data_IF_742572277141
#
_entry.id   IF_742572277141
#
_cell.length_a   1.000
_cell.length_b   1.000
_cell.length_c   1.000
_cell.angle_alpha   90.00
_cell.angle_beta   90.00
_cell.angle_gamma   90.00
#
_symmetry.space_group_name_H-M   'P 1'
#
loop_
_entity.id
_entity.type
_entity.pdbx_description
1 polymer ?
#
# COMPACT_ATOMS: atom_id res chain seq x y z
N UNK A 1 -8.80 19.62 -17.66
CA UNK A 1 -9.97 19.78 -17.45
C UNK A 1 -11.07 21.06 -18.54
N UNK A 2 -11.78 20.73 -19.88
CA UNK A 2 -12.64 21.28 -20.11
C UNK A 2 -13.79 21.20 -20.56
N UNK A 3 -14.86 21.71 -20.26
CA UNK A 3 -16.38 21.71 -21.30
C UNK A 3 -16.71 20.59 -19.99
N UNK A 4 -16.68 20.47 -18.42
CA UNK A 4 -16.79 19.34 -17.26
C UNK A 4 -16.37 18.39 -17.69
N UNK A 5 -15.32 18.29 -18.84
CA UNK A 5 -14.69 16.52 -19.19
C UNK A 5 -13.03 16.58 -18.27
N UNK A 6 -12.48 15.66 -18.12
CA UNK A 6 -11.08 15.38 -18.02
C UNK A 6 -10.75 15.25 -19.35
N UNK A 7 -9.56 15.84 -20.26
CA UNK A 7 -9.43 15.24 -21.07
C UNK A 7 -7.67 14.90 -20.75
N UNK A 8 -7.44 13.47 -21.09
CA UNK A 8 -6.38 12.73 -20.79
C UNK A 8 -5.41 12.10 -21.91
N UNK A 9 -3.89 12.75 -21.82
CA UNK A 9 -2.89 12.26 -22.51
C UNK A 9 -2.24 11.17 -21.87
N UNK A 10 -2.20 9.66 -22.31
CA UNK A 10 -1.52 8.34 -21.64
C UNK A 10 0.29 8.36 -22.58
N UNK A 11 0.86 8.12 -22.60
CA UNK A 11 2.15 7.64 -23.05
C UNK A 11 2.78 6.57 -22.57
N UNK A 12 2.63 5.29 -23.75
CA UNK A 12 3.27 3.97 -23.08
C UNK A 12 3.87 3.14 -24.43
N UNK A 13 4.17 2.22 -24.07
CA UNK A 13 5.14 1.52 -25.15
C UNK A 13 4.19 1.45 -26.90
N UNK A 14 3.00 1.38 -26.64
CA UNK A 14 2.04 1.06 -27.65
C UNK A 14 2.00 2.25 -28.19
N UNK A 15 2.42 3.98 -27.89
CA UNK A 15 2.37 5.32 -28.29
C UNK A 15 1.33 6.41 -27.14
N UNK A 16 1.31 6.94 -28.00
CA UNK A 16 0.29 7.93 -27.29
C UNK A 16 -1.47 7.38 -27.31
N UNK A 17 -1.91 7.84 -25.74
CA UNK A 17 -3.46 7.27 -26.12
C UNK A 17 -4.26 9.28 -25.47
N UNK A 18 -5.21 9.39 -25.95
CA UNK A 18 -6.49 9.92 -25.46
C UNK A 18 -7.76 9.66 -25.08
N UNK A 19 -8.19 10.34 -23.89
CA UNK A 19 -9.47 9.57 -23.07
C UNK A 19 -10.12 11.01 -22.97
N UNK A 20 -11.26 11.03 -23.05
CA UNK A 20 -12.48 12.02 -21.71
C UNK A 20 -13.19 11.01 -21.03
N UNK A 21 -13.07 12.03 -20.20
CA UNK A 21 -14.05 11.25 -18.79
C UNK A 21 -14.93 12.40 -17.81
N UNK A 22 -15.87 11.84 -17.46
CA UNK A 22 -16.32 12.69 -16.33
C UNK A 22 -15.81 12.65 -14.60
N UNK A 23 -14.92 12.15 -14.21
CA UNK A 23 -14.49 11.82 -13.31
C UNK A 23 -13.15 11.43 -13.43
N UNK A 24 -11.80 11.95 -12.81
CA UNK A 24 -10.94 11.15 -12.97
C UNK A 24 -10.52 10.96 -11.08
N UNK A 25 -10.14 9.32 -11.11
CA UNK A 25 -9.66 8.82 -9.88
C UNK A 25 -8.68 9.27 -9.76
N UNK A 26 -7.50 9.77 -8.73
CA UNK A 26 -6.11 9.26 -8.12
C UNK A 26 -5.69 8.65 -7.10
N UNK A 27 -5.76 6.96 -7.38
CA UNK A 27 -5.25 5.96 -6.75
C UNK A 27 -3.88 5.47 -6.79
N UNK A 28 -2.91 6.86 -7.20
CA UNK A 28 -1.58 6.84 -7.48
C UNK A 28 -0.76 5.77 -6.18
N UNK A 29 -1.20 5.94 -5.12
CA UNK A 29 -0.46 5.71 -4.18
C UNK A 29 0.74 6.38 -3.27
N UNK A 30 1.77 5.77 -3.42
CA UNK A 30 2.85 6.75 -3.38
C UNK A 30 3.36 7.86 -4.56
N UNK A 31 2.70 7.96 -5.38
CA UNK A 31 2.48 8.81 -6.70
C UNK A 31 1.65 9.61 -6.67
N UNK A 32 0.42 9.52 -5.63
CA UNK A 32 -0.49 10.02 -5.42
C UNK A 32 -0.10 11.91 -5.38
N UNK A 33 0.85 12.71 -5.03
CA UNK A 33 1.01 13.98 -4.78
C UNK A 33 1.61 14.17 -6.13
N UNK A 34 2.55 12.93 -6.75
CA UNK A 34 2.90 13.55 -8.28
C UNK A 34 2.02 13.96 -9.25
N UNK A 35 0.71 12.91 -9.14
CA UNK A 35 0.13 12.99 -10.00
C UNK A 35 -1.02 14.03 -9.81
N UNK A 36 -1.49 14.51 -8.75
CA UNK A 36 -1.75 16.05 -8.04
C UNK A 36 -1.29 17.26 -9.12
N UNK A 37 0.12 17.16 -8.52
CA UNK A 37 0.89 18.26 -8.85
C UNK A 37 1.75 18.40 -10.13
N UNK A 38 1.82 16.95 -10.85
CA UNK A 38 2.77 17.41 -12.04
C UNK A 38 1.46 16.72 -13.42
N UNK A 39 0.41 16.43 -13.52
CA UNK A 39 -0.49 15.78 -14.10
C UNK A 39 -1.71 16.48 -14.14
N UNK A 40 -2.44 16.74 -12.77
CA UNK A 40 -3.36 17.52 -12.29
C UNK A 40 -3.11 19.10 -12.56
N UNK A 41 -1.86 19.45 -12.21
CA UNK A 41 -1.52 20.59 -12.45
C UNK A 41 -2.19 21.49 -10.95
N UNK A 42 -2.59 21.14 -9.99
CA UNK A 42 -3.26 21.12 -8.47
C UNK A 42 -2.11 21.41 -7.69
N UNK A 43 -2.60 22.84 -6.79
CA UNK A 43 -2.42 22.64 -5.67
C UNK A 43 -2.77 21.51 -4.53
N UNK A 44 -1.72 20.85 -4.02
CA UNK A 44 -2.51 19.81 -3.03
C UNK A 44 -2.49 20.34 -1.60
N UNK A 45 -3.96 20.24 -1.02
CA UNK A 45 -4.14 20.35 0.58
C UNK A 45 -3.50 19.66 1.49
N UNK A 46 -3.21 18.42 1.09
CA UNK A 46 -3.09 17.23 1.94
C UNK A 46 -1.23 16.88 1.41
N UNK A 47 -1.15 15.67 2.63
CA UNK A 47 0.33 15.19 2.47
C UNK A 47 0.20 13.98 2.19
N UNK A 48 1.72 13.31 1.65
CA UNK A 48 1.74 11.77 2.53
C UNK A 48 3.45 11.98 2.55
N UNK A 49 3.51 10.94 3.87
CA UNK A 49 4.50 10.63 4.47
C UNK A 49 4.95 9.32 3.68
N UNK A 50 5.94 9.14 3.19
CA UNK A 50 6.34 7.85 2.66
C UNK A 50 7.03 7.30 3.43
N UNK A 51 6.15 5.91 4.14
CA UNK A 51 7.24 5.00 5.29
C UNK A 51 7.38 3.69 4.86
N UNK A 52 9.02 3.78 4.29
CA UNK A 52 9.40 1.99 4.00
C UNK A 52 9.09 1.26 5.32
N UNK A 53 9.23 0.00 5.15
CA UNK A 53 8.69 -1.06 5.11
C UNK A 53 9.70 -2.40 4.70
N UNK A 54 10.79 -2.92 5.78
CA UNK A 54 11.98 -3.33 4.99
C UNK A 54 11.50 -4.91 5.52
N UNK A 55 11.65 -6.37 4.71
CA UNK A 55 11.48 -7.74 5.18
C UNK A 55 12.79 -8.51 4.92
N UNK A 56 12.82 -9.45 5.79
CA UNK A 56 14.23 -10.55 5.37
C UNK A 56 13.29 -11.52 5.38
N UNK A 57 14.04 -12.87 4.38
CA UNK A 57 13.70 -13.98 4.05
C UNK A 57 15.19 -14.87 4.69
N UNK A 58 14.96 -15.41 5.24
CA UNK A 58 15.92 -16.72 6.00
C UNK A 58 15.46 -17.77 5.88
N UNK A 59 16.63 -18.77 5.64
CA UNK A 59 16.17 -19.87 5.35
C UNK A 59 15.50 -20.53 6.97
N UNK A 60 14.40 -21.62 6.88
CA UNK A 60 13.47 -22.15 7.65
C UNK A 60 13.63 -22.30 9.32
N UNK A 61 13.17 -21.15 10.35
CA UNK A 61 13.37 -20.88 11.75
C UNK A 61 12.74 -22.13 12.37
N UNK A 62 11.61 -22.93 12.17
CA UNK A 62 10.58 -24.14 12.35
C UNK A 62 9.50 -24.37 11.53
N UNK A 63 9.40 -25.50 12.18
CA UNK A 63 8.24 -26.70 11.70
C UNK A 63 7.18 -26.48 11.37
N UNK A 64 6.54 -25.71 11.91
CA UNK A 64 4.64 -25.75 11.91
C UNK A 64 4.65 -24.62 11.39
N UNK A 65 3.25 -24.19 10.94
CA UNK A 65 2.51 -23.34 9.77
C UNK A 65 2.36 -22.27 10.56
N UNK A 66 2.08 -22.28 11.82
CA UNK A 66 2.04 -20.95 12.58
C UNK A 66 2.51 -19.83 12.51
N UNK A 67 2.33 -18.63 12.35
CA UNK A 67 2.66 -17.37 12.93
C UNK A 67 3.38 -17.16 13.58
N UNK A 68 4.69 -16.33 14.25
CA UNK A 68 4.56 -15.54 15.48
C UNK A 68 4.53 -13.81 15.20
N UNK A 69 3.97 -13.63 16.20
CA UNK A 69 3.88 -12.08 16.63
C UNK A 69 4.65 -11.91 17.94
N UNK A 70 5.73 -11.14 17.34
CA UNK A 70 6.52 -10.12 18.66
C UNK A 70 6.28 -9.03 18.69
N UNK A 71 6.16 -8.22 20.09
CA UNK A 71 6.02 -7.47 20.26
C UNK A 71 7.71 -6.77 20.88
N UNK A 72 8.31 -5.81 20.08
CA UNK A 72 9.70 -5.50 20.90
C UNK A 72 9.53 -5.22 22.24
N UNK A 73 10.29 -4.53 23.02
CA UNK A 73 10.73 -3.83 24.19
C UNK A 73 10.48 -1.89 23.38
N UNK A 74 11.02 -1.93 22.29
CA UNK A 74 11.03 -0.43 21.88
C UNK A 74 9.26 -0.40 20.79
N UNK A 75 8.48 -0.92 21.57
CA UNK A 75 6.62 -1.31 21.19
C UNK A 75 6.77 -1.49 19.66
N UNK A 76 7.43 -1.63 19.28
CA UNK A 76 7.34 -2.44 17.70
C UNK A 76 6.96 -3.55 17.04
N UNK A 77 6.31 -3.98 16.63
CA UNK A 77 5.61 -5.52 16.31
C UNK A 77 6.16 -6.14 15.32
N UNK A 78 7.18 -6.79 15.05
CA UNK A 78 7.34 -7.94 13.96
C UNK A 78 6.97 -9.27 14.18
N UNK A 79 6.69 -9.73 12.93
CA UNK A 79 6.44 -11.15 12.36
C UNK A 79 7.23 -11.97 12.11
N UNK A 80 7.73 -13.07 12.57
CA UNK A 80 7.76 -14.23 11.60
C UNK A 80 7.10 -15.43 11.25
N UNK A 81 6.87 -15.40 9.79
CA UNK A 81 5.59 -16.03 9.24
C UNK A 81 6.57 -17.21 8.19
N UNK A 82 5.77 -18.34 7.60
CA UNK A 82 6.41 -19.40 6.91
C UNK A 82 6.05 -18.87 5.51
N UNK A 83 7.61 -18.97 5.00
CA UNK A 83 7.06 -18.10 3.67
C UNK A 83 7.49 -19.75 2.47
N UNK A 84 6.80 -19.41 1.58
CA UNK A 84 7.01 -20.73 0.63
C UNK A 84 6.70 -22.11 1.76
N UNK A 85 8.01 -22.99 1.35
CA UNK A 85 7.93 -24.00 2.26
C UNK A 85 9.48 -24.53 3.04
N UNK A 86 10.15 -23.76 2.66
CA UNK A 86 11.93 -23.84 3.03
C UNK A 86 12.28 -22.66 3.66
N UNK A 87 11.28 -21.60 3.95
CA UNK A 87 11.92 -20.39 3.97
C UNK A 87 10.81 -19.97 5.75
N UNK A 88 11.80 -18.50 6.47
CA UNK A 88 10.88 -17.81 7.78
C UNK A 88 10.83 -16.57 6.60
N UNK A 89 9.62 -15.70 6.70
CA UNK A 89 9.59 -14.82 6.47
C UNK A 89 9.86 -13.95 7.62
N UNK A 90 10.12 -12.54 8.06
CA UNK A 90 10.68 -11.43 9.31
C UNK A 90 10.69 -10.14 8.63
N UNK A 91 9.67 -9.36 9.71
CA UNK A 91 9.62 -8.03 9.10
C UNK A 91 8.14 -7.65 10.30
N UNK A 92 8.10 -6.31 10.04
CA UNK A 92 8.45 -5.31 9.10
C UNK A 92 9.51 -4.13 9.86
N UNK A 93 9.91 -3.38 9.26
CA UNK A 93 10.47 -1.88 9.79
C UNK A 93 9.68 -0.78 9.23
N UNK A 94 9.41 0.34 10.25
CA UNK A 94 8.61 1.76 9.89
C UNK A 94 9.86 2.70 9.62
N UNK A 95 10.65 2.85 8.87
CA UNK A 95 11.43 4.02 8.36
C UNK A 95 10.63 5.32 7.15
N UNK A 96 10.98 6.61 8.00
CA UNK A 96 10.84 7.64 6.38
C UNK A 96 11.74 7.46 5.49
N UNK A 97 10.77 7.49 3.94
CA UNK A 97 11.24 7.37 3.07
C UNK A 97 11.47 8.73 2.54
N UNK A 98 13.14 8.95 1.82
CA UNK A 98 12.73 10.58 1.23
C UNK A 98 13.33 10.44 -0.20
N UNK A 99 13.70 9.49 -0.83
CA UNK A 99 13.80 9.36 -2.10
C UNK A 99 12.34 8.22 -2.98
N UNK A 100 12.80 8.42 -4.27
CA UNK A 100 11.57 8.16 -5.10
C UNK A 100 10.99 6.85 -4.42
N UNK A 101 9.94 6.42 -4.52
CA UNK A 101 9.52 5.06 -4.06
C UNK A 101 10.34 3.87 -4.80
N UNK A 102 10.34 4.05 -5.96
CA UNK A 102 11.03 2.72 -6.57
C UNK A 102 12.38 3.06 -6.14
N UNK A 103 12.84 3.40 -5.04
CA UNK A 103 14.50 3.43 -4.86
C UNK A 103 14.40 2.48 -3.10
N UNK A 104 13.51 1.92 -2.98
CA UNK A 104 13.18 1.37 -2.15
C UNK A 104 13.71 0.40 -1.54
N UNK A 105 14.70 -0.06 -0.70
CA UNK A 105 15.64 -1.17 -0.59
C UNK A 105 15.94 -1.49 1.24
N UNK A 106 15.69 -2.71 1.32
CA UNK A 106 16.30 -2.97 2.33
C UNK A 106 17.71 -2.91 2.99
N UNK A 107 18.02 -1.73 3.60
CA UNK A 107 19.34 -1.65 4.42
C UNK A 107 20.18 -2.26 4.90
N UNK A 108 21.23 -2.13 5.13
CA UNK A 108 22.13 -3.09 5.98
C UNK A 108 21.71 -3.16 7.36
N UNK A 109 21.58 -1.76 8.13
CA UNK A 109 21.01 -1.27 9.30
C UNK A 109 19.74 -2.49 9.68
N UNK A 110 18.96 -1.75 8.82
CA UNK A 110 17.17 -2.30 9.05
C UNK A 110 17.10 -3.99 8.74
N UNK A 111 18.03 -4.65 8.50
CA UNK A 111 18.35 -6.60 8.03
C UNK A 111 19.05 -6.67 9.28
N UNK A 112 19.97 -5.67 9.88
CA UNK A 112 20.59 -5.82 11.23
C UNK A 112 19.60 -6.05 12.32
N UNK A 113 18.91 -4.59 12.18
CA UNK A 113 17.77 -4.89 13.37
C UNK A 113 16.57 -5.83 12.99
N UNK A 114 16.39 -6.39 12.30
CA UNK A 114 15.39 -7.65 12.10
C UNK A 114 16.20 -9.12 12.31
N UNK A 115 17.35 -9.04 12.23
CA UNK A 115 18.25 -10.41 12.59
C UNK A 115 18.41 -10.30 14.81
N UNK A 116 18.70 -8.98 14.58
CA UNK A 116 18.99 -8.89 15.92
C UNK A 116 17.73 -9.03 16.84
N UNK A 117 16.65 -8.51 16.52
CA UNK A 117 15.07 -8.37 16.95
C UNK A 117 14.61 -10.38 17.27
N UNK A 118 15.14 -10.75 15.86
CA UNK A 118 14.70 -12.83 15.73
C UNK A 118 15.86 -13.07 16.74
N UNK A 119 16.62 -13.30 17.29
CA UNK A 119 17.79 -13.35 17.71
C UNK A 119 17.17 -13.68 19.64
N UNK A 120 16.29 -12.47 19.88
CA UNK A 120 16.32 -12.32 20.97
C UNK A 120 15.11 -13.40 22.11
N UNK A 121 14.01 -14.18 20.46
CA UNK A 121 13.03 -15.22 20.54
C UNK A 121 13.31 -16.51 20.15
N UNK A 122 14.01 -16.93 19.20
CA UNK A 122 14.46 -17.82 18.68
C UNK A 122 15.82 -18.27 19.12
N UNK A 123 15.47 -19.70 19.52
CA UNK A 123 16.95 -20.87 20.21
C UNK A 123 18.01 -20.82 19.46
N UNK A 124 17.93 -20.66 17.99
CA UNK A 124 18.42 -21.09 16.96
C UNK A 124 19.21 -19.67 16.69
N UNK A 125 20.41 -18.89 16.51
CA UNK A 125 20.82 -17.88 16.35
C UNK A 125 20.86 -18.07 14.66
N UNK A 126 19.81 -16.55 14.09
CA UNK A 126 19.69 -16.33 12.53
C UNK A 126 21.12 -15.12 12.57
N UNK A 127 22.08 -15.63 11.37
CA UNK A 127 23.06 -14.50 10.93
C UNK A 127 22.39 -14.29 9.62
N UNK A 128 23.56 -13.29 8.41
CA UNK A 128 23.66 -12.46 8.12
C UNK A 128 23.42 -13.70 6.32
N UNK A 129 24.35 -14.66 6.81
CA UNK A 129 24.47 -15.79 5.89
C UNK A 129 23.04 -16.23 5.72
N UNK A 130 22.56 -16.47 6.71
CA UNK A 130 21.36 -17.52 6.64
C UNK A 130 20.15 -16.54 6.20
N UNK A 131 20.30 -15.00 5.45
CA UNK A 131 19.46 -14.27 4.65
C UNK A 131 19.45 -14.63 3.61
N UNK A 132 18.40 -14.98 2.52
CA UNK A 132 18.22 -15.84 1.39
C UNK A 132 17.95 -14.77 0.51
N UNK A 133 16.92 -13.86 0.83
CA UNK A 133 16.50 -12.22 0.10
C UNK A 133 16.19 -11.11 0.97
N UNK A 134 16.02 -10.36 0.54
CA UNK A 134 15.30 -9.17 1.32
C UNK A 134 14.24 -8.41 0.52
N UNK A 135 13.03 -7.66 1.06
CA UNK A 135 12.61 -6.87 0.09
C UNK A 135 11.87 -5.58 0.56
N UNK A 136 11.78 -4.53 0.05
CA UNK A 136 11.29 -3.12 0.82
C UNK A 136 10.35 -2.71 0.17
N UNK A 137 8.84 -2.30 0.92
CA UNK A 137 7.78 -1.26 -0.10
C UNK A 137 7.67 0.03 0.51
N UNK A 138 7.00 1.06 0.15
CA UNK A 138 6.80 2.32 0.72
C UNK A 138 5.27 2.27 1.10
N UNK A 139 4.81 2.54 2.20
CA UNK A 139 3.70 2.63 2.57
C UNK A 139 3.16 4.43 2.56
N UNK A 140 2.55 4.60 1.46
CA UNK A 140 2.22 6.12 1.17
C UNK A 140 0.90 6.38 2.51
N UNK A 141 1.25 7.07 3.99
CA UNK A 141 0.51 7.48 4.79
C UNK A 141 -0.01 8.34 4.01
N UNK A 142 -1.11 9.02 4.74
CA UNK A 142 -1.68 10.08 5.04
C UNK A 142 -0.84 10.81 6.00
N UNK A 143 -0.45 12.06 5.42
CA UNK A 143 0.18 13.08 6.65
C UNK A 143 -0.26 13.80 7.59
N UNK A 144 -0.63 12.96 8.52
CA UNK A 144 -1.27 14.12 9.71
C UNK A 144 -1.01 14.79 10.94
N UNK A 145 0.48 15.22 10.03
CA UNK A 145 1.77 15.63 11.43
C UNK A 145 1.95 15.30 12.25
N UNK A 146 2.15 13.38 12.40
CA UNK A 146 2.49 12.85 13.77
C UNK A 146 3.90 13.06 13.82
N UNK A 147 4.65 13.10 14.83
CA UNK A 147 5.83 13.52 14.68
C UNK A 147 6.95 11.47 14.34
N UNK A 148 6.37 10.76 14.78
CA UNK A 148 6.42 8.92 14.87
C UNK A 148 5.83 8.50 13.65
N UNK A 149 6.22 7.79 12.61
CA UNK A 149 6.33 7.06 11.43
C UNK A 149 5.42 5.75 11.80
N UNK A 150 5.71 5.60 13.03
CA UNK A 150 4.41 4.29 13.48
C UNK A 150 3.35 4.28 14.18
N UNK A 151 2.94 6.14 14.56
CA UNK A 151 1.80 6.66 14.78
C UNK A 151 1.40 7.29 14.23
N UNK A 152 1.45 7.17 12.84
CA UNK A 152 0.70 8.06 11.51
C UNK A 152 -0.80 7.00 10.88
N UNK A 153 -1.79 7.83 10.98
CA UNK A 153 -2.72 7.02 10.71
C UNK A 153 -2.78 6.25 9.16
N UNK A 154 -3.45 4.91 9.49
CA UNK A 154 -2.92 3.99 8.33
C UNK A 154 -4.74 3.50 8.19
N UNK A 155 -5.63 4.71 8.01
CA UNK A 155 -6.61 4.80 7.08
C UNK A 155 -6.75 5.49 6.09
N UNK A 156 -7.42 5.16 5.35
CA UNK A 156 -7.69 6.20 3.90
C UNK A 156 -8.59 7.52 4.23
N UNK A 157 -7.83 8.74 3.87
CA UNK A 157 -8.35 9.86 3.79
C UNK A 157 -8.67 10.00 1.76
N UNK A 158 -9.92 10.61 1.93
CA UNK A 158 -10.99 11.39 0.24
C UNK A 158 -10.28 12.91 0.34
N UNK A 159 -10.03 13.28 -0.69
CA UNK A 159 -10.22 14.89 -1.44
C UNK A 159 -10.52 14.90 -2.25
N UNK A 160 -12.18 15.36 -2.33
CA UNK A 160 -12.33 15.52 -3.57
C UNK A 160 -12.42 17.29 -4.34
N UNK A 161 -11.63 17.00 -5.30
CA UNK A 161 -11.80 18.57 -5.72
C UNK A 161 -12.65 18.80 -7.22
N UNK A 162 -13.46 19.90 -6.97
CA UNK A 162 -14.56 20.04 -7.93
C UNK A 162 -14.39 21.40 -8.89
N UNK A 163 -13.57 22.13 -8.69
CA UNK A 163 -12.92 23.16 -8.82
C UNK A 163 -12.67 23.49 -10.14
N UNK A 164 -12.48 22.87 -11.11
CA UNK A 164 -12.14 22.50 -11.96
C UNK A 164 -13.48 22.16 -12.51
N UNK A 165 -14.80 21.90 -12.40
CA UNK A 165 -15.85 21.33 -13.42
C UNK A 165 -15.71 19.79 -13.00
N UNK A 166 -15.04 19.27 -13.73
CA UNK A 166 -15.09 17.59 -13.61
C UNK A 166 -14.33 17.24 -12.26
N UNK A 167 -14.86 16.59 -11.50
CA UNK A 167 -14.39 16.08 -9.83
C UNK A 167 -12.82 15.44 -10.43
N UNK A 168 -12.19 14.82 -8.99
CA UNK A 168 -10.49 14.56 -9.46
C UNK A 168 -11.04 14.35 -7.58
N UNK A 169 -10.98 13.34 -7.48
CA UNK A 169 -11.00 12.43 -6.38
C UNK A 169 -9.78 11.37 -5.73
N UNK A 170 -8.94 12.20 -4.75
CA UNK A 170 -7.84 11.78 -4.57
C UNK A 170 -7.68 10.80 -3.42
N UNK A 171 -6.87 9.65 -3.52
CA UNK A 171 -7.20 8.63 -2.42
C UNK A 171 -5.81 8.67 -1.76
N UNK A 172 -5.48 9.14 -0.74
CA UNK A 172 -4.31 9.06 0.42
C UNK A 172 -4.76 7.36 1.28
N UNK A 173 -3.11 6.87 1.30
CA UNK A 173 -3.31 5.95 2.07
C UNK A 173 -4.04 4.74 2.25
N UNK A 174 -4.66 3.83 3.10
CA UNK A 174 -5.64 2.67 3.11
C UNK A 174 -4.89 1.16 2.95
N UNK A 175 -5.59 0.14 3.20
CA UNK A 175 -4.23 -1.04 3.50
C UNK A 175 -5.25 -2.55 1.99
N UNK A 176 -4.46 -3.10 1.64
CA UNK A 176 -5.16 -3.95 0.52
C UNK A 176 -6.20 -4.84 1.05
N UNK A 177 -6.46 -4.99 2.41
CA UNK A 177 -7.32 -5.87 3.62
C UNK A 177 -8.08 -4.98 3.97
N UNK A 178 -8.42 -3.95 3.36
CA UNK A 178 -9.72 -2.72 3.04
C UNK A 178 -9.83 -2.33 1.46
N UNK A 179 -9.46 -2.90 0.79
CA UNK A 179 -9.48 -2.14 -0.47
C UNK A 179 -10.79 -2.60 -1.17
N UNK A 180 -11.88 -2.98 -0.85
CA UNK A 180 -13.58 -3.42 -0.77
C UNK A 180 -14.02 -2.41 -0.55
N UNK A 181 -13.95 -2.01 0.84
CA UNK A 181 -14.77 -0.83 1.20
C UNK A 181 -14.07 0.34 1.01
N UNK A 182 -12.96 0.45 0.83
CA UNK A 182 -12.36 1.82 0.12
C UNK A 182 -12.42 2.11 -1.06
N UNK A 183 -13.04 1.20 -2.09
CA UNK A 183 -13.56 1.65 -3.53
C UNK A 183 -15.02 1.69 -3.39
N UNK A 184 -16.07 1.05 -2.48
CA UNK A 184 -17.38 1.42 -2.21
C UNK A 184 -17.42 2.95 -1.70
N UNK A 185 -16.49 3.50 -0.73
CA UNK A 185 -16.59 4.59 -0.20
C UNK A 185 -16.04 5.99 -1.14
N UNK A 186 -15.02 5.75 -2.26
CA UNK A 186 -14.43 6.22 -3.16
C UNK A 186 -15.74 6.50 -4.11
N UNK A 187 -16.60 5.59 -4.13
CA UNK A 187 -17.64 5.32 -5.62
C UNK A 187 -18.58 6.49 -4.58
N UNK A 188 -18.88 6.44 -3.58
CA UNK A 188 -20.08 6.95 -2.85
C UNK A 188 -19.73 8.36 -2.93
N UNK A 189 -18.50 9.14 -2.86
CA UNK A 189 -17.97 10.56 -3.12
C UNK A 189 -18.62 10.65 -4.70
N UNK A 190 -18.40 9.94 -5.55
CA UNK A 190 -18.45 10.27 -7.05
C UNK A 190 -19.86 10.37 -7.53
N UNK A 191 -20.64 9.39 -6.55
CA UNK A 191 -22.72 9.57 -6.89
C UNK A 191 -23.06 10.96 -7.16
N UNK A 192 -22.39 11.89 -6.55
CA UNK A 192 -23.59 12.93 -6.89
C UNK A 192 -23.31 13.26 -8.69
N UNK A 193 -22.12 12.94 -8.86
CA UNK A 193 -21.75 13.46 -10.32
C UNK A 193 -22.30 12.19 -11.15
N UNK A 194 -22.66 11.53 -10.89
CA UNK A 194 -23.33 9.88 -11.75
C UNK A 194 -25.01 9.46 -10.95
N UNK A 195 -26.05 10.51 -11.86
CA UNK A 195 -26.97 10.11 -11.14
C UNK A 195 -27.96 8.72 -11.73
N UNK A 196 -26.90 8.10 -12.44
CA UNK A 196 -27.59 6.60 -12.65
C UNK A 196 -26.25 5.68 -11.86
N UNK A 197 -25.78 6.08 -10.78
CA UNK A 197 -24.94 4.99 -9.90
C UNK A 197 -25.83 3.98 -9.18
N UNK A 198 -25.70 2.83 -9.34
CA UNK A 198 -26.01 1.96 -8.78
C UNK A 198 -25.74 1.95 -7.41
N UNK A 199 -26.39 1.45 -6.52
CA UNK A 199 -26.07 1.12 -5.01
C UNK A 199 -24.71 0.06 -4.75
N UNK A 200 -23.87 -0.16 -3.85
CA UNK A 200 -22.95 -1.09 -3.39
C UNK A 200 -22.85 -2.30 -3.88
N UNK A 201 -22.57 -3.12 -4.55
CA UNK A 201 -22.84 -4.38 -4.82
C UNK A 201 -21.75 -5.94 -4.30
N UNK A 202 -20.43 -4.94 -4.04
CA UNK A 202 -19.14 -5.99 -4.16
C UNK A 202 -19.43 -6.76 -2.70
N UNK A 203 -19.86 -6.37 -2.12
CA UNK A 203 -19.62 -7.48 -0.79
C UNK A 203 -20.02 -8.47 -1.14
N UNK A 204 -21.17 -9.21 -1.42
CA UNK A 204 -21.67 -10.93 -2.00
C UNK A 204 -21.10 -11.32 -3.33
N UNK A 205 -19.89 -10.40 -4.04
CA UNK A 205 -19.55 -10.92 -5.75
C UNK A 205 -18.06 -11.44 -5.33
N UNK A 206 -17.70 -12.60 -5.62
CA UNK A 206 -16.16 -13.19 -5.67
C UNK A 206 -15.53 -11.92 -6.90
N UNK A 207 -14.35 -11.69 -6.06
CA UNK A 207 -13.31 -11.24 -7.45
C UNK A 207 -12.94 -12.14 -8.49
N UNK A 208 -12.89 -11.73 -9.56
CA UNK A 208 -12.33 -12.76 -11.04
C UNK A 208 -11.24 -13.56 -10.69
N UNK A 209 -11.68 -14.88 -10.45
CA UNK A 209 -10.90 -16.03 -10.26
C UNK A 209 -11.29 -16.46 -8.72
N UNK A 210 -12.09 -16.16 -7.79
CA UNK A 210 -12.28 -16.04 -6.70
C UNK A 210 -13.61 -17.08 -6.55
N UNK A 211 -14.19 -17.76 -7.71
CA UNK A 211 -15.53 -18.21 -7.65
C UNK A 211 -15.33 -19.40 -7.59
N UNK A 212 -14.89 -20.09 -6.59
CA UNK A 212 -14.28 -21.35 -5.93
C UNK A 212 -14.79 -21.88 -4.48
N UNK A 213 -14.56 -22.88 -4.26
CA UNK A 213 -15.34 -23.24 -2.83
C UNK A 213 -14.03 -22.35 -1.80
N UNK A 214 -13.96 -22.25 -0.55
CA UNK A 214 -12.83 -21.86 0.28
C UNK A 214 -11.66 -22.74 0.28
N UNK A 215 -11.90 -23.96 0.26
CA UNK A 215 -10.80 -25.18 0.28
C UNK A 215 -10.56 -25.36 -0.84
N UNK A 216 -11.08 -24.64 -2.20
CA UNK A 216 -10.40 -25.52 -3.47
C UNK A 216 -8.80 -24.66 -4.11
N UNK A 217 -8.29 -24.10 -2.95
CA UNK A 217 -7.15 -23.54 -3.56
C UNK A 217 -5.96 -24.67 -4.10
N UNK A 218 -6.69 -25.98 -3.18
CA UNK A 218 -5.34 -26.62 -3.36
C UNK A 218 -4.94 -28.13 -4.80
N UNK A 219 -6.84 -27.93 -5.28
CA UNK A 219 -7.39 -28.34 -6.56
C UNK A 219 -6.73 -28.26 -8.15
#
# INVERSE_FOLDING_TARGET
RQGGLWHITTEGPQGQGHYTARALVNAGGPWVMDVIRNVAHINPTEGVRLVRGSHIVTRKLFDHDRCYFFQGTDGRIIFAIPYEQDFTLIGTTDKDHQSAPSDARCTDEERDYLLAFANQYFAQTVTKDDVVWTYSGVRPLYDDGAGNPSAVTRDYVFDLDTTGGAPLLNIFGGKITTHRRLAESALAKLVPFFPNAKPAWTARVPLPGGDFPHDGVAA
#
